data_IF_891951160402
#
_entry.id   IF_891951160402
#
_cell.length_a   1.000
_cell.length_b   1.000
_cell.length_c   1.000
_cell.angle_alpha   90.00
_cell.angle_beta   90.00
_cell.angle_gamma   90.00
#
_symmetry.space_group_name_H-M   'P 1'
#
loop_
_entity.id
_entity.type
_entity.pdbx_description
1 polymer ?
#
# COMPACT_ATOMS: atom_id res chain seq x y z
N UNK A 1 1.34 20.45 -5.48
CA UNK A 1 1.15 19.12 -5.47
C UNK A 1 -0.19 18.81 -4.53
N UNK A 2 -0.85 18.32 -4.96
CA UNK A 2 -2.17 18.11 -4.37
C UNK A 2 -2.78 16.31 -4.21
N UNK A 3 -3.08 15.87 -3.29
CA UNK A 3 -3.67 14.73 -3.55
C UNK A 3 -5.42 14.63 -3.67
N UNK A 4 -5.91 14.02 -4.65
CA UNK A 4 -7.13 14.13 -5.05
C UNK A 4 -7.82 12.68 -5.14
N UNK A 5 -8.79 12.43 -3.77
CA UNK A 5 -9.14 10.99 -4.27
C UNK A 5 -10.55 10.68 -5.14
N UNK A 6 -10.25 9.35 -5.75
CA UNK A 6 -10.71 8.92 -7.09
C UNK A 6 -12.60 8.63 -6.27
N UNK A 7 -13.30 9.52 -7.07
CA UNK A 7 -14.59 9.27 -6.22
C UNK A 7 -15.68 9.54 -7.65
N UNK A 8 -15.49 9.92 -8.69
CA UNK A 8 -16.39 9.94 -9.83
C UNK A 8 -16.38 8.60 -10.38
N UNK A 9 -17.09 8.03 -11.17
CA UNK A 9 -17.15 7.20 -12.05
C UNK A 9 -16.28 7.14 -13.28
N UNK A 10 -15.75 8.77 -13.47
CA UNK A 10 -14.85 8.89 -14.63
C UNK A 10 -13.25 8.78 -14.12
N UNK A 11 -13.24 9.34 -12.95
CA UNK A 11 -12.11 9.47 -12.47
C UNK A 11 -12.10 7.86 -12.21
N UNK A 12 -12.53 7.21 -12.00
CA UNK A 12 -12.90 5.63 -11.46
C UNK A 12 -11.96 5.02 -12.90
N UNK A 13 -12.60 5.19 -13.77
CA UNK A 13 -12.12 4.44 -15.63
C UNK A 13 -10.77 5.15 -15.37
N UNK A 14 -10.47 6.34 -15.66
CA UNK A 14 -9.22 7.15 -15.70
C UNK A 14 -8.40 6.55 -15.18
N UNK A 15 -8.35 6.18 -13.76
CA UNK A 15 -7.32 5.67 -12.37
C UNK A 15 -7.37 4.16 -13.19
N UNK A 16 -8.22 3.47 -13.44
CA UNK A 16 -8.31 1.93 -14.01
C UNK A 16 -7.12 2.12 -14.93
N UNK A 17 -7.21 2.79 -16.02
CA UNK A 17 -7.04 2.90 -17.57
C UNK A 17 -5.03 3.40 -17.32
N UNK A 18 -4.58 4.21 -16.33
CA UNK A 18 -3.51 4.49 -15.92
C UNK A 18 -2.78 2.86 -15.43
N UNK A 19 -3.50 2.52 -14.31
CA UNK A 19 -3.01 1.08 -13.73
C UNK A 19 -2.86 -0.02 -14.73
N UNK A 20 -3.87 -0.03 -15.55
CA UNK A 20 -3.51 -1.00 -16.78
C UNK A 20 -2.47 -0.49 -17.36
N UNK A 21 -2.23 0.35 -18.44
CA UNK A 21 -1.15 0.98 -18.79
C UNK A 21 0.08 0.98 -18.36
N UNK A 22 0.17 1.46 -17.37
CA UNK A 22 1.66 1.80 -16.77
C UNK A 22 2.25 1.18 -15.51
N UNK A 23 1.40 0.79 -14.58
CA UNK A 23 1.90 0.30 -13.46
C UNK A 23 1.86 -1.59 -13.99
N UNK A 24 3.30 -2.01 -13.20
CA UNK A 24 3.89 -3.15 -13.90
C UNK A 24 3.14 -4.41 -13.55
N UNK A 25 2.43 -4.55 -12.38
CA UNK A 25 0.92 -5.20 -12.16
C UNK A 25 -0.09 -5.77 -12.89
N UNK A 26 -0.19 -4.16 -13.75
CA UNK A 26 -1.22 -4.26 -14.75
C UNK A 26 -2.45 -3.44 -13.49
N UNK A 27 -3.90 -3.60 -14.05
CA UNK A 27 -5.24 -3.60 -13.35
C UNK A 27 -5.81 -4.66 -13.00
N UNK A 28 -5.74 -5.13 -11.66
CA UNK A 28 -6.85 -5.40 -11.02
C UNK A 28 -7.42 -5.23 -9.95
N UNK A 29 -9.04 -5.59 -9.90
CA UNK A 29 -9.83 -4.73 -9.27
C UNK A 29 -9.45 -5.00 -7.51
N UNK A 30 -9.16 -4.01 -6.75
CA UNK A 30 -9.06 -3.72 -5.37
C UNK A 30 -10.10 -4.17 -4.34
N UNK A 31 -10.27 -5.60 -4.21
CA UNK A 31 -11.77 -6.53 -3.37
C UNK A 31 -12.01 -5.14 -1.98
N UNK A 32 -12.97 -4.87 -1.60
CA UNK A 32 -13.45 -4.48 -0.70
C UNK A 32 -13.50 -3.10 -0.15
N UNK A 33 -12.32 -3.14 0.99
CA UNK A 33 -12.57 -1.52 1.72
C UNK A 33 -11.12 -1.08 0.44
N UNK A 34 -11.06 0.16 0.11
CA UNK A 34 -10.34 0.79 -0.53
C UNK A 34 -10.72 2.19 -1.08
N UNK A 35 -8.65 3.24 -0.86
CA UNK A 35 -8.96 4.25 -1.52
C UNK A 35 -8.19 4.17 -2.54
N UNK A 36 -8.23 5.26 -3.01
CA UNK A 36 -7.82 5.46 -4.57
C UNK A 36 -7.55 6.70 -4.57
N UNK A 37 -6.22 7.58 -5.49
CA UNK A 37 -5.97 8.84 -5.10
C UNK A 37 -5.26 9.16 -6.95
N UNK A 38 -5.56 10.20 -7.25
CA UNK A 38 -4.38 11.05 -8.05
C UNK A 38 -3.42 11.87 -7.42
N UNK A 39 -2.76 12.17 -8.00
CA UNK A 39 -1.54 13.16 -7.41
C UNK A 39 -1.56 14.56 -8.46
N UNK A 40 -2.28 15.89 -8.15
CA UNK A 40 -1.56 16.43 -9.43
C UNK A 40 -0.84 17.46 -9.10
N UNK A 41 -0.05 17.78 -9.99
CA UNK A 41 0.77 19.33 -10.16
C UNK A 41 0.22 20.35 -10.95
N UNK A 42 -0.36 21.25 -10.73
CA UNK A 42 -0.97 22.00 -11.55
C UNK A 42 -2.17 21.59 -12.49
N UNK A 43 -2.86 21.15 -11.95
CA UNK A 43 -4.20 20.19 -12.34
C UNK A 43 -3.76 18.77 -13.30
N UNK A 44 -2.48 18.82 -13.88
CA UNK A 44 -1.83 17.57 -14.08
C UNK A 44 -1.86 16.48 -13.40
N UNK A 45 -1.96 14.72 -13.71
CA UNK A 45 -1.81 14.08 -13.16
C UNK A 45 -0.34 13.27 -13.04
N UNK A 46 0.22 13.48 -11.92
CA UNK A 46 1.50 12.69 -12.05
C UNK A 46 1.79 11.61 -11.12
N UNK A 47 0.99 11.22 -10.66
CA UNK A 47 0.84 9.81 -10.00
C UNK A 47 -0.31 9.45 -9.90
N UNK A 48 -0.66 7.93 -9.46
CA UNK A 48 -1.91 7.44 -9.15
C UNK A 48 -1.51 6.27 -7.91
N UNK A 49 -2.58 6.31 -6.37
CA UNK A 49 -2.16 5.54 -5.86
C UNK A 49 -3.79 4.78 -5.27
N UNK A 50 -3.32 3.77 -4.77
CA UNK A 50 -4.31 2.55 -4.81
C UNK A 50 -4.27 1.43 -2.89
N UNK A 51 -5.06 1.99 -2.37
CA UNK A 51 -4.72 1.54 -1.13
C UNK A 51 -6.31 0.09 -0.66
N UNK A 52 -5.88 -0.54 -0.19
CA UNK A 52 -7.18 -1.82 0.11
C UNK A 52 -6.68 -2.54 1.32
N UNK A 53 -7.47 -3.14 1.74
CA UNK A 53 -7.10 -4.59 3.24
C UNK A 53 -6.15 -4.83 2.87
N UNK A 54 -5.48 -4.95 4.25
CA UNK A 54 -3.74 -5.66 4.20
C UNK A 54 -3.86 -7.43 3.99
N UNK A 55 -3.08 -7.41 3.67
CA UNK A 55 -2.62 -9.34 3.33
C UNK A 55 -3.22 -10.09 4.26
N UNK A 56 -4.09 -11.35 4.05
CA UNK A 56 -4.48 -12.26 5.47
C UNK A 56 -3.27 -12.21 6.25
N UNK A 57 -2.10 -13.03 5.58
CA UNK A 57 -1.19 -13.69 6.30
C UNK A 57 0.40 -12.93 5.67
N UNK A 58 1.27 -12.37 6.25
CA UNK A 58 2.29 -12.67 6.24
C UNK A 58 3.61 -12.66 7.14
N UNK A 59 4.27 -13.57 7.11
CA UNK A 59 5.60 -13.76 8.68
C UNK A 59 6.00 -12.65 8.71
N UNK A 60 6.43 -11.52 8.26
CA UNK A 60 7.54 -10.53 8.23
C UNK A 60 6.69 -9.99 9.07
N UNK A 61 5.63 -9.28 8.95
CA UNK A 61 4.49 -8.43 9.44
C UNK A 61 4.48 -8.89 10.91
N UNK A 62 3.68 -10.67 10.84
CA UNK A 62 3.39 -11.14 11.84
C UNK A 62 4.46 -11.03 13.16
N UNK A 63 5.65 -11.37 12.29
CA UNK A 63 6.62 -11.44 13.41
C UNK A 63 7.06 -10.61 13.55
N UNK A 64 7.26 -9.29 13.04
CA UNK A 64 7.24 -7.45 13.80
C UNK A 64 6.75 -7.43 14.53
N UNK A 65 5.00 -7.49 14.05
CA UNK A 65 4.11 -6.94 15.03
C UNK A 65 4.07 -8.07 16.62
N UNK A 66 4.58 -9.38 16.56
CA UNK A 66 3.94 -10.24 17.27
C UNK A 66 3.03 -10.50 17.60
N UNK A 67 2.48 -11.37 16.66
CA UNK A 67 1.15 -11.22 16.61
C UNK A 67 0.82 -13.04 16.74
N UNK A 68 -0.35 -13.27 17.38
CA UNK A 68 -0.63 -14.51 17.16
C UNK A 68 -1.58 -15.14 16.11
N UNK A 69 -2.33 -15.99 15.97
CA UNK A 69 -3.21 -16.42 15.18
C UNK A 69 -4.44 -15.33 15.15
N UNK A 70 -5.02 -15.36 16.52
CA UNK A 70 -6.56 -14.50 16.79
C UNK A 70 -6.09 -13.06 16.64
N UNK A 71 -5.52 -13.08 17.35
CA UNK A 71 -4.93 -11.21 17.51
C UNK A 71 -4.76 -10.69 15.72
N UNK A 72 -3.99 -11.40 15.06
CA UNK A 72 -4.17 -10.96 13.84
C UNK A 72 -5.24 -10.96 13.40
N UNK A 73 -6.24 -12.28 13.46
CA UNK A 73 -7.42 -11.98 13.29
C UNK A 73 -8.57 -10.93 13.18
N UNK A 74 -8.01 -10.49 14.75
CA UNK A 74 -8.88 -9.45 15.19
C UNK A 74 -8.62 -8.31 14.68
N UNK A 75 -6.97 -7.66 14.81
CA UNK A 75 -6.27 -6.36 14.24
C UNK A 75 -6.27 -6.34 12.92
N UNK A 76 -6.04 -7.46 12.12
CA UNK A 76 -5.98 -7.15 10.58
C UNK A 76 -7.01 -5.80 9.97
N UNK A 77 -7.75 -5.61 10.09
CA UNK A 77 -8.59 -4.57 9.67
C UNK A 77 -8.26 -3.10 10.31
N UNK A 78 -7.00 -2.95 11.03
CA UNK A 78 -6.47 -2.21 11.50
C UNK A 78 -4.80 -1.31 10.84
N UNK A 79 -4.52 -2.70 9.34
CA UNK A 79 -3.83 -2.77 8.95
C UNK A 79 -4.40 -2.09 7.28
N UNK A 80 -3.70 -0.90 6.79
CA UNK A 80 -4.05 -0.81 5.26
C UNK A 80 -3.03 -1.11 4.07
N UNK A 81 -3.25 -2.02 3.19
CA UNK A 81 -1.89 -2.25 1.97
C UNK A 81 -2.00 -1.05 1.36
N UNK A 82 -0.84 -0.46 0.96
CA UNK A 82 -0.70 -0.29 -0.39
C UNK A 82 -0.50 -0.64 -1.98
N UNK A 83 -1.41 -1.00 -1.91
CA UNK A 83 -1.54 -1.89 -3.35
C UNK A 83 -1.30 -1.39 -4.45
N UNK A 84 -1.42 -0.40 -5.04
CA UNK A 84 -0.61 0.44 -5.74
C UNK A 84 0.12 1.82 -5.78
N UNK A 85 1.49 1.78 -6.19
CA UNK A 85 2.31 3.36 -6.49
C UNK A 85 2.31 3.23 -7.77
N UNK A 86 2.19 4.14 -8.73
CA UNK A 86 2.24 4.51 -9.75
C UNK A 86 2.73 6.02 -9.92
N UNK A 87 4.19 6.48 -10.45
CA UNK A 87 4.26 7.77 -11.30
C UNK A 87 4.29 7.43 -12.21
N UNK A 88 3.34 8.81 -13.40
CA UNK A 88 3.51 8.65 -14.81
C UNK A 88 5.16 8.36 -15.30
N UNK A 89 4.85 7.87 -16.21
CA UNK A 89 6.37 7.21 -17.00
C UNK A 89 6.76 8.60 -17.61
N UNK A 90 6.27 9.48 -17.84
CA UNK A 90 6.69 11.01 -18.30
C UNK A 90 7.23 11.90 -17.25
N UNK A 91 6.78 11.38 -15.97
CA UNK A 91 7.15 12.33 -15.11
C UNK A 91 8.52 11.91 -14.32
N UNK A 92 9.37 12.67 -14.61
CA UNK A 92 11.01 12.45 -13.65
C UNK A 92 11.20 14.00 -12.78
N UNK A 93 11.72 12.97 -11.56
CA UNK A 93 12.02 13.84 -10.28
C UNK A 93 12.30 13.77 -9.47
N UNK A 94 13.43 14.12 -8.90
CA UNK A 94 14.09 13.22 -7.82
C UNK A 94 12.91 13.46 -6.51
N UNK A 95 13.25 12.58 -5.88
CA UNK A 95 12.61 12.40 -4.04
C UNK A 95 10.95 12.61 -4.40
N UNK A 96 10.48 12.33 -5.70
CA UNK A 96 8.92 12.78 -6.18
C UNK A 96 7.69 11.64 -5.20
N UNK A 97 8.63 10.71 -5.48
CA UNK A 97 8.17 9.35 -4.58
C UNK A 97 8.19 9.26 -3.39
N UNK A 98 9.11 9.49 -2.23
CA UNK A 98 8.88 9.52 -0.93
C UNK A 98 8.27 10.72 -1.03
N UNK A 99 8.11 12.22 -1.42
CA UNK A 99 7.26 13.19 -0.78
C UNK A 99 5.83 12.42 -1.06
N UNK A 100 5.69 12.23 -2.18
CA UNK A 100 4.25 11.55 -1.96
C UNK A 100 3.72 10.76 -0.85
N UNK A 101 4.41 9.75 -0.75
CA UNK A 101 4.44 8.94 0.18
C UNK A 101 4.44 9.71 1.54
N UNK A 102 5.21 10.84 1.86
CA UNK A 102 5.22 11.38 3.47
C UNK A 102 3.74 11.90 3.24
N UNK A 103 3.27 12.59 2.16
CA UNK A 103 1.99 13.31 2.07
C UNK A 103 0.73 11.96 2.31
N UNK A 104 0.55 11.32 1.91
CA UNK A 104 -0.22 10.35 1.79
C UNK A 104 -0.28 9.89 3.59
N UNK A 105 0.53 9.54 3.80
CA UNK A 105 0.54 8.82 5.33
C UNK A 105 -0.14 10.02 6.41
N UNK A 106 -0.09 11.04 5.77
CA UNK A 106 -0.62 12.00 7.14
C UNK A 106 -2.27 11.90 6.79
N UNK A 107 -2.67 11.74 5.41
CA UNK A 107 -4.13 12.14 4.77
C UNK A 107 -5.07 10.52 5.07
N UNK A 108 -4.46 9.24 4.59
CA UNK A 108 -4.87 8.40 4.57
C UNK A 108 -5.98 7.94 5.94
N UNK A 109 -5.04 7.84 6.94
CA UNK A 109 -5.73 7.67 8.13
C UNK A 109 -7.31 7.91 8.48
N UNK A 110 -7.71 9.51 8.43
CA UNK A 110 -8.66 10.08 8.67
C UNK A 110 -9.81 9.62 7.40
N UNK A 111 -9.52 9.77 6.36
CA UNK A 111 -10.09 9.52 5.17
C UNK A 111 -10.76 7.82 5.11
N UNK A 112 -9.86 7.09 5.65
CA UNK A 112 -9.97 5.44 5.94
C UNK A 112 -11.37 5.68 6.97
N UNK A 113 -11.15 6.37 8.42
CA UNK A 113 -11.63 6.28 9.32
C UNK A 113 -13.13 6.72 8.88
N UNK A 114 -13.42 7.88 8.02
CA UNK A 114 -14.70 8.72 7.71
C UNK A 114 -15.44 8.00 6.59
N UNK A 115 -14.11 6.64 5.49
CA UNK A 115 -15.55 5.92 5.12
C UNK A 115 -15.56 4.63 5.92
N UNK A 116 -14.54 4.08 6.17
CA UNK A 116 -15.40 2.90 7.32
C UNK A 116 -15.38 2.66 8.64
N UNK A 117 -15.22 3.49 9.22
CA UNK A 117 -15.15 4.01 10.64
C UNK A 117 -14.22 3.38 11.56
N UNK A 118 -13.26 2.66 10.61
CA UNK A 118 -11.97 2.24 11.06
C UNK A 118 -10.60 3.40 11.22
N UNK A 119 -10.38 3.51 12.25
CA UNK A 119 -8.71 4.38 12.02
C UNK A 119 -7.16 3.22 12.13
N UNK A 120 -6.89 3.49 10.60
CA UNK A 120 -6.01 2.59 10.69
C UNK A 120 -4.53 3.12 11.31
N UNK A 121 -3.75 1.92 11.94
CA UNK A 121 -2.70 2.38 12.58
C UNK A 121 -1.46 1.77 12.14
N UNK A 122 -0.85 1.25 10.85
CA UNK A 122 -0.42 0.75 10.28
C UNK A 122 -0.07 0.49 8.67
N UNK A 123 0.81 0.77 7.91
CA UNK A 123 0.26 0.68 6.64
C UNK A 123 1.46 -0.60 5.77
N UNK A 124 0.92 -1.09 5.34
CA UNK A 124 2.13 -1.99 4.37
C UNK A 124 1.73 -2.31 3.23
N UNK A 125 3.06 -2.85 2.11
CA UNK A 125 3.58 -2.48 0.69
C UNK A 125 4.68 -3.78 0.41
N UNK A 126 4.16 -3.81 -0.82
CA UNK A 126 4.93 -5.11 -1.00
C UNK A 126 6.19 -4.88 -2.44
N UNK A 127 7.45 -4.89 -2.65
CA UNK A 127 8.00 -4.32 -3.23
C UNK A 127 8.79 -5.48 -3.73
N UNK A 128 8.40 -5.58 -5.50
CA UNK A 128 9.20 -6.81 -6.34
C UNK A 128 10.38 -6.44 -6.25
N UNK A 129 11.48 -7.55 -5.69
CA UNK A 129 12.74 -7.21 -5.57
C UNK A 129 13.35 -7.38 -7.38
N UNK A 130 12.79 -7.76 -7.64
CA UNK A 130 13.85 -8.13 -9.40
C UNK A 130 13.26 -7.20 -10.01
N UNK A 131 12.67 -5.90 -9.83
CA UNK A 131 12.11 -4.90 -10.94
C UNK A 131 12.75 -3.78 -9.65
N UNK A 132 12.65 -3.46 -8.87
CA UNK A 132 12.72 -2.39 -7.14
C UNK A 132 13.42 -2.46 -6.34
N UNK A 133 14.29 -1.81 -6.38
CA UNK A 133 15.03 -1.61 -4.80
C UNK A 133 14.52 -1.16 -3.64
N UNK A 134 13.16 -0.69 -4.01
CA UNK A 134 12.29 -0.07 -2.51
C UNK A 134 12.50 1.61 -2.16
N UNK A 135 13.99 2.10 -2.70
CA UNK A 135 14.35 3.17 -2.30
C UNK A 135 13.40 4.11 -1.93
N UNK A 136 12.49 4.40 -2.31
CA UNK A 136 11.36 5.62 -1.89
C UNK A 136 10.65 4.94 -0.76
N UNK A 137 10.79 3.92 -0.39
CA UNK A 137 10.22 3.80 1.08
C UNK A 137 11.24 3.66 1.52
N UNK A 138 12.16 3.48 1.84
CA UNK A 138 13.29 3.72 2.55
C UNK A 138 13.47 5.38 3.20
N UNK A 139 13.07 6.08 1.97
CA UNK A 139 13.52 7.44 1.88
C UNK A 139 12.60 8.33 2.69
N UNK A 140 11.09 7.66 2.70
CA UNK A 140 9.65 8.22 3.05
C UNK A 140 9.68 7.35 4.50
N UNK A 141 11.09 7.01 5.27
CA UNK A 141 10.89 6.03 6.40
C UNK A 141 10.27 5.06 6.68
N UNK A 142 9.42 4.36 5.88
CA UNK A 142 9.40 3.14 5.88
C UNK A 142 10.31 1.97 5.92
N UNK A 143 9.76 0.84 7.21
CA UNK A 143 10.52 -0.17 8.02
C UNK A 143 10.55 -0.95 7.47
N UNK A 144 11.58 -1.60 6.68
CA UNK A 144 11.75 -2.67 6.26
C UNK A 144 11.92 -3.87 6.61
N UNK A 145 11.09 -5.06 6.71
CA UNK A 145 10.81 -5.91 7.48
C UNK A 145 10.91 -7.60 7.21
N UNK A 146 11.53 -8.03 6.25
CA UNK A 146 12.22 -9.27 5.27
C UNK A 146 11.31 -9.15 4.07
N UNK A 147 11.70 -9.89 3.72
CA UNK A 147 11.12 -11.12 2.54
C UNK A 147 9.42 -11.79 2.65
N UNK A 148 8.56 -11.74 1.69
CA UNK A 148 7.74 -12.79 1.30
C UNK A 148 8.44 -14.18 0.78
N UNK A 149 7.89 -15.43 0.94
CA UNK A 149 8.17 -16.37 0.41
C UNK A 149 7.99 -16.98 -0.85
N UNK A 150 7.40 -15.74 -1.86
CA UNK A 150 6.97 -16.04 -3.14
C UNK A 150 5.64 -16.82 -3.11
N UNK A 151 4.94 -16.95 -2.18
CA UNK A 151 3.82 -17.92 -2.39
C UNK A 151 2.14 -17.18 -2.66
N UNK A 152 1.75 -17.33 -3.57
CA UNK A 152 0.59 -16.74 -3.89
C UNK A 152 -0.94 -17.35 -3.22
N UNK A 153 -1.96 -15.97 -3.13
CA UNK A 153 -2.85 -16.48 -2.55
C UNK A 153 -3.62 -18.09 -3.03
N UNK A 154 -3.84 -18.34 -4.26
CA UNK A 154 -3.73 -19.41 -4.87
C UNK A 154 -2.60 -20.65 -5.52
N UNK A 155 -1.73 -20.04 -5.09
CA UNK A 155 -0.39 -20.99 -5.21
C UNK A 155 -0.46 -22.71 -4.83
N UNK A 156 0.44 -23.28 -5.06
CA UNK A 156 0.52 -24.75 -4.67
C UNK A 156 1.28 -24.48 -3.64
N UNK A 157 0.92 -25.55 -2.50
CA UNK A 157 1.46 -25.30 -0.97
C UNK A 157 3.54 -25.65 -1.58
N UNK A 158 3.71 -25.19 -0.40
CA UNK A 158 5.29 -25.47 -0.71
C UNK A 158 6.35 -25.01 -1.73
N UNK A 159 5.51 -24.29 -2.64
CA UNK A 159 6.25 -23.95 -3.83
C UNK A 159 6.23 -22.61 -4.13
N UNK A 160 7.19 -22.09 -4.76
CA UNK A 160 6.98 -20.44 -5.50
C UNK A 160 6.23 -20.21 -6.32
N UNK A 161 5.35 -19.24 -6.56
CA UNK A 161 3.98 -18.86 -7.24
C UNK A 161 4.15 -17.39 -7.75
N UNK A 162 4.75 -17.08 -7.30
CA UNK A 162 4.73 -15.41 -7.16
C UNK A 162 6.19 -14.81 -7.33
N UNK A 163 6.41 -13.53 -7.82
CA UNK A 163 8.11 -13.33 -7.42
C UNK A 163 7.78 -13.27 -5.86
N UNK A 164 9.31 -13.01 -5.21
CA UNK A 164 9.54 -12.31 -3.97
C UNK A 164 9.52 -11.02 -4.30
N UNK A 165 8.86 -10.61 -2.70
CA UNK A 165 8.67 -9.48 -2.45
C UNK A 165 9.28 -9.28 -1.04
N UNK A 166 9.84 -7.87 -1.39
CA UNK A 166 10.16 -7.03 0.27
C UNK A 166 9.14 -6.41 0.70
N UNK A 167 8.82 -6.74 2.33
CA UNK A 167 7.78 -6.33 3.11
C UNK A 167 8.29 -4.55 3.57
N UNK A 168 7.84 -3.59 3.68
CA UNK A 168 7.86 -2.62 4.03
C UNK A 168 6.37 -1.80 4.50
N UNK A 169 7.06 -1.45 5.92
CA UNK A 169 5.72 -1.37 6.92
C UNK A 169 5.92 0.45 7.06
N UNK A 170 4.68 0.61 7.68
CA UNK A 170 4.85 2.38 8.24
C UNK A 170 3.90 1.88 9.51
N UNK A 171 4.43 2.84 10.33
CA UNK A 171 3.90 2.73 11.60
C UNK A 171 3.13 4.46 11.49
N UNK A 172 1.80 4.51 11.57
CA UNK A 172 0.58 5.62 11.53
C UNK A 172 0.64 6.22 13.05
N UNK A 173 0.89 5.78 13.89
CA UNK A 173 0.71 6.55 15.58
C UNK A 173 2.24 5.54 16.21
N UNK A 174 2.38 6.69 16.97
CA UNK A 174 3.74 5.58 17.44
C UNK A 174 3.36 4.52 18.47
N UNK A 175 1.83 4.90 19.41
CA UNK A 175 1.60 3.34 20.05
C UNK A 175 0.81 2.21 18.87
N UNK A 176 0.93 2.25 17.64
CA UNK A 176 0.61 1.09 16.63
C UNK A 176 0.66 -0.22 17.18
N UNK A 177 1.94 -0.61 17.51
CA UNK A 177 2.21 -1.95 18.53
C UNK A 177 1.01 -1.94 19.55
N UNK A 178 0.72 -1.44 20.20
CA UNK A 178 -0.08 -1.59 21.64
C UNK A 178 -1.81 -1.89 21.24
N UNK A 179 -2.31 -0.97 19.73
CA UNK A 179 -3.34 -0.74 19.43
C UNK A 179 -3.64 -2.15 18.45
N UNK A 180 -2.59 -2.87 18.28
CA UNK A 180 -2.61 -4.13 17.55
C UNK A 180 -2.34 -5.73 18.17
N UNK A 181 -1.81 -5.17 19.26
CA UNK A 181 -2.12 -6.22 20.00
C UNK A 181 -2.94 -6.09 21.24
N UNK A 182 -4.04 -5.41 21.41
CA UNK A 182 -5.06 -5.28 22.25
C UNK A 182 -6.06 -6.50 21.75
#
# INVERSE_FOLDING_TARGET
MQLCPVVTRDHSRLWNEYIHRYHYLGHKPLPGAQLRYFVTLDEQIIAALGFGAAAWQTAPRDQFIGWSHEQRQKNLPLVVNNARFLIMPWVKSKNLASTILSMIVRRLPTQWEDRYGIHPVLLETFVDTEQFAGTCYKAANWIYVGKTKGRGKLGPAGKQSVPIKDLWLYPLCRQFRSHLTR
#
